data_IF_741270567172
#
_entry.id   IF_741270567172
#
_cell.length_a   1.000
_cell.length_b   1.000
_cell.length_c   1.000
_cell.angle_alpha   90.00
_cell.angle_beta   90.00
_cell.angle_gamma   90.00
#
_symmetry.space_group_name_H-M   'P 1'
#
loop_
_entity.id
_entity.type
_entity.pdbx_description
1 polymer ?
#
# COMPACT_ATOMS: atom_id res chain seq x y z
N UNK A 1 14.83 -44.90 44.92
CA UNK A 1 13.48 -44.71 45.22
C UNK A 1 13.28 -43.98 46.40
N UNK A 2 12.53 -43.11 46.69
CA UNK A 2 11.49 -42.61 47.50
C UNK A 2 10.51 -41.79 47.41
N UNK A 3 9.34 -42.84 47.61
CA UNK A 3 7.98 -42.06 47.64
C UNK A 3 7.80 -40.85 48.02
N UNK A 4 7.25 -39.90 47.34
CA UNK A 4 6.84 -38.54 48.31
C UNK A 4 5.49 -38.89 48.33
N UNK A 5 4.94 -38.73 49.28
CA UNK A 5 3.82 -39.62 49.85
C UNK A 5 2.50 -37.99 49.91
N UNK A 6 1.47 -38.45 49.46
CA UNK A 6 0.41 -37.97 49.15
C UNK A 6 0.10 -37.18 50.63
N UNK A 7 0.06 -36.18 51.02
CA UNK A 7 -0.87 -35.41 52.36
C UNK A 7 -0.67 -33.45 51.90
N UNK A 8 -1.72 -33.66 50.65
CA UNK A 8 -2.83 -32.25 50.99
C UNK A 8 -3.63 -32.10 51.04
N UNK A 9 -4.45 -32.70 51.96
CA UNK A 9 -5.67 -32.78 52.09
C UNK A 9 -6.52 -31.92 52.93
N UNK A 10 -6.91 -31.11 52.07
CA UNK A 10 -8.08 -29.91 52.71
C UNK A 10 -8.36 -29.46 53.48
N UNK A 11 -6.84 -27.70 52.88
CA UNK A 11 -7.44 -26.63 53.43
C UNK A 11 -8.54 -25.74 52.79
N UNK A 12 -9.80 -26.34 52.75
CA UNK A 12 -10.96 -25.36 52.51
C UNK A 12 -10.79 -24.63 53.18
N UNK A 13 -10.96 -22.74 52.78
CA UNK A 13 -10.83 -21.85 53.61
C UNK A 13 -12.45 -21.80 53.88
N UNK A 14 -12.22 -21.31 55.35
CA UNK A 14 -13.72 -21.65 56.16
C UNK A 14 -14.69 -20.17 55.02
N UNK A 15 -15.81 -21.28 54.50
CA UNK A 15 -16.83 -20.21 54.13
C UNK A 15 -17.29 -19.59 54.42
N UNK A 16 -16.74 -17.73 54.84
CA UNK A 16 -17.40 -16.82 54.95
C UNK A 16 -19.20 -16.64 54.46
N UNK A 17 -19.63 -17.01 55.05
CA UNK A 17 -20.85 -16.70 54.73
C UNK A 17 -21.44 -15.34 54.38
N UNK A 18 -21.42 -14.72 53.03
CA UNK A 18 -21.71 -13.63 52.77
C UNK A 18 -22.92 -13.53 52.75
N UNK A 19 -23.59 -12.71 53.37
CA UNK A 19 -24.73 -12.44 53.71
C UNK A 19 -25.30 -11.44 52.54
N UNK A 20 -25.63 -11.34 51.24
CA UNK A 20 -25.77 -9.96 50.61
C UNK A 20 -25.68 -9.01 51.32
N UNK A 21 -24.94 -7.56 51.07
CA UNK A 21 -24.63 -6.85 51.01
C UNK A 21 -26.14 -6.08 50.87
N UNK A 22 -27.09 -5.21 52.36
CA UNK A 22 -28.04 -4.39 51.85
C UNK A 22 -27.89 -3.63 50.91
N UNK A 23 -27.25 -3.54 49.72
CA UNK A 23 -27.39 -3.04 48.58
C UNK A 23 -28.68 -1.99 48.27
N UNK A 24 -28.60 -0.63 48.14
CA UNK A 24 -29.64 -0.15 47.55
C UNK A 24 -30.48 -0.43 45.99
N UNK A 25 -31.55 -0.43 45.90
CA UNK A 25 -32.18 -0.72 44.24
C UNK A 25 -31.13 0.01 43.31
N UNK A 26 -30.87 1.13 43.55
CA UNK A 26 -30.52 1.99 42.28
C UNK A 26 -28.74 1.53 42.69
N UNK A 27 -28.21 1.19 43.39
CA UNK A 27 -27.22 0.40 43.41
C UNK A 27 -26.67 -0.58 42.60
N UNK A 28 -27.98 -1.57 42.68
CA UNK A 28 -27.95 -2.94 41.81
C UNK A 28 -28.03 -2.47 40.67
N UNK A 29 -29.03 -1.68 39.86
CA UNK A 29 -28.99 -1.10 39.03
C UNK A 29 -27.99 -0.70 38.24
N UNK A 30 -27.35 -0.02 38.46
CA UNK A 30 -25.42 0.83 38.47
C UNK A 30 -24.74 -0.35 37.91
N UNK A 31 -24.46 -1.89 38.59
CA UNK A 31 -24.12 -2.45 38.72
C UNK A 31 -24.41 -2.96 37.85
N UNK A 32 -25.84 -3.82 37.38
CA UNK A 32 -25.89 -5.03 36.17
C UNK A 32 -25.94 -3.67 35.04
N UNK A 33 -25.78 -2.10 34.56
CA UNK A 33 -25.81 -1.61 33.40
C UNK A 33 -24.29 -1.47 33.64
N UNK A 34 -23.29 -1.72 34.15
CA UNK A 34 -21.88 -1.74 34.37
C UNK A 34 -21.87 -2.58 33.25
N UNK A 35 -21.94 -4.16 33.77
CA UNK A 35 -21.69 -5.39 33.28
C UNK A 35 -22.03 -5.25 32.16
N UNK A 36 -23.64 -5.68 31.68
CA UNK A 36 -23.76 -5.20 30.49
C UNK A 36 -23.09 -4.20 29.87
N UNK A 37 -22.74 -3.41 29.59
CA UNK A 37 -22.05 -2.68 29.32
C UNK A 37 -20.36 -2.84 28.57
N UNK A 38 -19.89 -3.87 30.10
CA UNK A 38 -18.81 -4.85 30.01
C UNK A 38 -18.70 -5.70 28.78
N UNK A 39 -19.99 -6.48 29.25
CA UNK A 39 -19.98 -7.62 28.08
C UNK A 39 -20.16 -6.83 26.50
N UNK A 40 -20.92 -6.06 26.41
CA UNK A 40 -20.82 -5.88 24.91
C UNK A 40 -19.44 -5.09 24.56
N UNK A 41 -18.98 -4.59 25.03
CA UNK A 41 -17.38 -4.08 24.68
C UNK A 41 -16.54 -5.35 24.75
N UNK A 42 -16.47 -6.57 25.48
CA UNK A 42 -15.67 -7.94 25.14
C UNK A 42 -16.19 -8.24 23.95
N UNK A 43 -17.76 -8.39 23.59
CA UNK A 43 -18.37 -9.06 21.71
C UNK A 43 -17.30 -7.94 21.04
N UNK A 44 -17.65 -6.50 21.03
CA UNK A 44 -16.96 -5.85 20.00
C UNK A 44 -15.49 -6.22 19.68
N UNK A 45 -14.78 -5.86 20.76
CA UNK A 45 -13.43 -6.54 20.90
C UNK A 45 -13.35 -8.00 20.30
N UNK A 46 -13.59 -9.10 20.46
CA UNK A 46 -13.56 -10.37 20.19
C UNK A 46 -14.06 -9.93 18.60
N UNK A 47 -15.05 -9.74 17.95
CA UNK A 47 -15.21 -9.57 16.46
C UNK A 47 -14.10 -8.40 15.71
N UNK A 48 -13.38 -7.51 16.44
CA UNK A 48 -12.65 -6.63 15.99
C UNK A 48 -11.25 -7.65 15.93
N UNK A 49 -11.30 -8.17 17.16
CA UNK A 49 -9.68 -9.12 16.71
C UNK A 49 -10.05 -10.36 15.69
N UNK A 50 -11.28 -10.91 15.82
CA UNK A 50 -11.33 -12.00 14.02
C UNK A 50 -11.15 -11.36 13.11
N UNK A 51 -11.97 -10.17 12.66
CA UNK A 51 -11.53 -9.33 11.48
C UNK A 51 -9.95 -8.82 11.22
N UNK A 52 -9.44 -8.48 12.29
CA UNK A 52 -7.86 -8.45 11.94
C UNK A 52 -7.29 -9.49 11.99
N UNK A 53 -7.66 -10.64 12.30
CA UNK A 53 -7.01 -12.28 12.26
C UNK A 53 -6.97 -12.35 10.31
N UNK A 54 -8.34 -11.70 10.18
CA UNK A 54 -8.71 -12.25 8.77
C UNK A 54 -7.62 -11.29 7.30
N UNK A 55 -7.66 -10.08 8.13
CA UNK A 55 -7.13 -9.22 7.47
C UNK A 55 -5.14 -9.61 7.25
N UNK A 56 -4.81 -10.17 8.46
CA UNK A 56 -3.45 -10.76 8.22
C UNK A 56 -3.19 -11.83 7.41
N UNK A 57 -3.99 -12.51 7.00
CA UNK A 57 -3.78 -14.19 6.63
C UNK A 57 -4.35 -13.39 5.41
N UNK A 58 -5.11 -12.42 4.96
CA UNK A 58 -4.77 -11.95 3.68
C UNK A 58 -3.45 -11.27 3.04
N UNK A 59 -3.06 -10.25 3.83
CA UNK A 59 -2.22 -9.66 3.47
C UNK A 59 -0.43 -10.80 3.26
N UNK A 60 -0.43 -11.77 4.23
CA UNK A 60 0.33 -12.53 4.20
C UNK A 60 0.12 -13.42 2.51
N UNK A 61 -1.30 -13.88 2.23
CA UNK A 61 -1.28 -14.48 0.46
C UNK A 61 -0.81 -13.61 -0.24
N UNK A 62 -1.00 -12.36 0.02
CA UNK A 62 -0.83 -11.08 -1.22
C UNK A 62 1.11 -11.84 -1.04
N UNK A 63 1.39 -11.23 0.07
CA UNK A 63 3.16 -10.98 -0.37
C UNK A 63 3.21 -12.46 -0.76
N UNK A 64 2.95 -13.81 -0.31
CA UNK A 64 3.73 -14.76 -0.68
C UNK A 64 3.30 -15.13 -2.90
N UNK A 65 2.10 -14.15 -3.03
CA UNK A 65 1.89 -14.34 -4.50
C UNK A 65 2.61 -13.23 -5.26
N UNK A 66 2.74 -12.27 -4.62
CA UNK A 66 3.88 -10.89 -5.50
C UNK A 66 5.39 -11.34 -5.06
N UNK A 67 5.80 -12.44 -4.06
CA UNK A 67 7.44 -13.06 -4.16
C UNK A 67 7.22 -14.15 -5.44
N UNK A 68 6.42 -15.17 -5.48
CA UNK A 68 6.18 -15.81 -6.74
C UNK A 68 6.07 -15.30 -7.90
N UNK A 69 5.74 -14.00 -8.16
CA UNK A 69 5.50 -13.18 -9.64
C UNK A 69 6.92 -12.57 -9.76
N UNK A 70 7.50 -11.81 -8.92
CA UNK A 70 8.83 -11.07 -8.99
C UNK A 70 9.92 -12.67 -9.12
N UNK A 71 9.63 -13.90 -8.56
CA UNK A 71 10.68 -14.70 -9.17
C UNK A 71 10.57 -15.22 -10.50
N UNK A 72 9.46 -15.26 -11.36
CA UNK A 72 8.86 -15.49 -12.22
C UNK A 72 9.31 -14.42 -13.25
N UNK A 73 9.82 -13.17 -12.97
CA UNK A 73 9.80 -12.14 -13.74
C UNK A 73 11.78 -11.73 -14.04
N UNK A 74 12.64 -13.03 -12.35
CA UNK A 74 13.63 -12.74 -12.40
C UNK A 74 14.41 -14.46 -13.39
N UNK A 75 13.46 -14.96 -13.59
CA UNK A 75 13.44 -16.24 -14.64
C UNK A 75 13.94 -15.41 -15.89
N UNK A 76 13.12 -14.54 -16.34
CA UNK A 76 12.76 -14.11 -17.87
C UNK A 76 13.94 -13.21 -17.86
N UNK A 77 14.38 -12.40 -16.55
CA UNK A 77 15.84 -10.96 -17.29
C UNK A 77 17.12 -12.15 -17.51
N UNK A 78 17.26 -13.93 -16.49
CA UNK A 78 18.51 -14.25 -16.58
C UNK A 78 18.32 -14.77 -18.37
N UNK A 79 16.89 -15.88 -18.51
CA UNK A 79 17.00 -15.96 -19.98
C UNK A 79 16.97 -14.73 -21.05
N UNK A 80 16.77 -13.85 -21.01
CA UNK A 80 17.18 -12.72 -21.83
C UNK A 80 18.34 -12.27 -21.61
N UNK A 81 19.02 -12.29 -20.51
CA UNK A 81 20.67 -12.17 -20.83
C UNK A 81 21.80 -13.06 -21.52
N UNK A 82 20.99 -14.20 -21.52
CA UNK A 82 21.68 -15.10 -22.39
C UNK A 82 21.67 -15.57 -23.72
N UNK A 83 20.39 -14.36 -24.65
CA UNK A 83 20.09 -14.73 -25.75
C UNK A 83 21.38 -13.53 -26.39
N UNK A 84 21.96 -14.13 -27.56
CA UNK A 84 22.86 -13.11 -27.91
C UNK A 84 21.88 -11.70 -28.70
N UNK A 85 22.60 -11.19 -28.23
CA UNK A 85 21.88 -9.78 -28.82
C UNK A 85 22.09 -9.30 -30.39
N UNK A 86 20.52 -8.79 -30.71
CA UNK A 86 19.76 -9.18 -31.83
C UNK A 86 20.32 -8.61 -32.72
N UNK A 87 21.47 -9.22 -33.90
CA UNK A 87 21.88 -8.28 -34.72
C UNK A 87 21.17 -6.57 -35.51
N UNK A 88 21.64 -6.04 -35.13
CA UNK A 88 20.93 -4.90 -35.50
C UNK A 88 21.21 -4.23 -36.59
N UNK A 89 20.63 -4.47 -37.87
CA UNK A 89 20.53 -4.04 -39.34
C UNK A 89 20.54 -2.53 -39.03
N UNK A 90 21.62 -2.05 -39.70
CA UNK A 90 21.63 -0.48 -39.34
C UNK A 90 20.63 0.06 -40.53
N UNK A 91 19.58 1.01 -39.90
CA UNK A 91 18.51 1.79 -40.30
C UNK A 91 19.24 2.93 -41.10
N UNK A 92 19.31 3.55 -42.01
CA UNK A 92 20.11 4.38 -42.71
C UNK A 92 19.36 5.83 -42.44
N UNK A 93 18.48 6.02 -41.31
CA UNK A 93 17.08 7.23 -41.45
C UNK A 93 17.73 7.58 -39.22
N UNK A 94 18.57 7.11 -39.08
CA UNK A 94 18.32 7.04 -37.49
C UNK A 94 19.71 8.45 -37.22
N UNK A 95 19.58 9.27 -36.67
CA UNK A 95 20.25 10.38 -36.26
C UNK A 95 20.84 10.35 -35.11
N UNK A 96 22.11 10.78 -34.67
CA UNK A 96 22.22 10.33 -33.20
C UNK A 96 22.71 11.73 -32.66
N UNK A 97 22.58 12.21 -31.57
CA UNK A 97 22.61 13.31 -30.62
C UNK A 97 23.72 12.60 -29.53
N UNK A 98 24.76 13.26 -30.20
CA UNK A 98 25.96 13.50 -28.61
C UNK A 98 26.27 14.79 -28.28
N UNK A 99 26.23 14.34 -26.74
CA UNK A 99 25.56 15.68 -26.27
C UNK A 99 27.36 15.59 -25.05
N UNK A 100 28.06 16.90 -25.26
CA UNK A 100 29.22 17.32 -24.76
C UNK A 100 29.07 17.74 -23.30
N UNK A 101 28.83 17.18 -21.76
CA UNK A 101 28.96 18.10 -20.86
C UNK A 101 30.01 18.97 -20.63
N UNK A 102 31.02 19.80 -21.58
CA UNK A 102 31.96 20.42 -21.44
C UNK A 102 31.60 22.15 -22.34
N UNK A 103 30.39 21.96 -22.82
CA UNK A 103 29.84 22.59 -23.90
C UNK A 103 28.59 22.80 -24.08
N UNK A 104 27.59 23.46 -23.48
CA UNK A 104 26.37 23.03 -23.58
C UNK A 104 25.99 24.25 -24.63
N UNK A 105 26.60 23.32 -25.96
CA UNK A 105 25.94 23.75 -27.31
C UNK A 105 25.66 22.40 -28.23
N UNK A 106 24.53 21.93 -28.24
CA UNK A 106 24.12 21.28 -29.19
C UNK A 106 24.51 21.39 -30.40
N UNK A 107 25.63 20.70 -31.25
CA UNK A 107 26.31 20.51 -32.13
C UNK A 107 25.49 19.27 -33.15
N UNK A 108 24.40 19.98 -34.24
CA UNK A 108 23.80 19.03 -35.26
C UNK A 108 24.92 18.67 -35.95
N UNK A 109 25.91 18.20 -35.87
CA UNK A 109 26.81 17.85 -36.97
C UNK A 109 26.47 16.37 -38.03
N UNK A 110 26.25 16.94 -39.14
CA UNK A 110 25.90 15.36 -40.00
C UNK A 110 27.04 14.65 -39.98
N UNK A 111 27.39 13.44 -39.67
CA UNK A 111 28.17 11.88 -39.88
C UNK A 111 29.20 12.62 -40.55
N UNK A 112 30.29 13.29 -40.57
CA UNK A 112 31.47 13.02 -41.11
C UNK A 112 31.80 11.16 -42.25
N UNK A 113 31.11 11.55 -43.18
CA UNK A 113 31.79 10.16 -43.89
C UNK A 113 33.10 9.44 -43.70
N UNK A 114 33.07 9.08 -42.95
CA UNK A 114 34.89 8.55 -42.96
C UNK A 114 34.85 8.22 -40.78
N UNK A 115 33.85 8.35 -40.14
CA UNK A 115 33.99 7.45 -39.28
C UNK A 115 34.15 6.04 -38.87
N UNK A 116 34.53 5.42 -37.56
CA UNK A 116 35.16 4.23 -37.70
C UNK A 116 34.08 3.19 -37.09
N UNK A 117 33.91 2.03 -37.95
CA UNK A 117 32.83 1.49 -38.24
C UNK A 117 32.41 0.98 -36.98
N UNK A 118 32.66 0.71 -35.93
CA UNK A 118 31.95 0.44 -34.57
C UNK A 118 32.08 1.05 -33.52
N UNK A 119 32.22 2.70 -33.43
CA UNK A 119 31.25 3.24 -32.66
C UNK A 119 29.99 3.21 -32.61
N UNK A 120 29.09 2.06 -31.74
CA UNK A 120 27.93 1.96 -30.88
C UNK A 120 27.59 3.42 -30.63
N UNK A 121 26.76 4.24 -31.30
CA UNK A 121 26.15 5.29 -30.56
C UNK A 121 24.99 5.35 -29.87
N UNK A 122 25.15 4.75 -28.74
CA UNK A 122 23.93 4.82 -27.41
C UNK A 122 22.66 5.71 -27.97
N UNK A 123 21.70 5.66 -28.21
CA UNK A 123 20.68 6.88 -28.51
C UNK A 123 19.94 7.03 -27.15
N UNK A 124 20.62 8.47 -26.60
CA UNK A 124 20.26 8.79 -25.21
C UNK A 124 18.54 9.87 -25.82
N UNK A 125 17.61 9.44 -24.85
CA UNK A 125 16.48 10.00 -25.53
C UNK A 125 17.13 11.28 -24.91
N UNK A 126 16.29 12.52 -25.72
CA UNK A 126 15.98 13.86 -25.53
C UNK A 126 15.23 14.15 -23.89
N UNK A 127 15.72 14.58 -22.84
CA UNK A 127 15.53 14.93 -22.05
C UNK A 127 13.96 15.54 -22.93
N UNK A 128 12.90 15.13 -21.75
CA UNK A 128 11.99 15.77 -21.95
C UNK A 128 11.67 16.93 -20.97
N UNK A 129 11.30 17.94 -21.52
CA UNK A 129 11.35 19.34 -20.56
C UNK A 129 10.56 18.99 -19.47
N UNK A 130 11.37 19.31 -18.25
CA UNK A 130 10.64 18.92 -16.84
C UNK A 130 9.81 19.89 -16.63
N UNK A 131 8.74 18.98 -16.77
CA UNK A 131 7.31 20.00 -16.25
C UNK A 131 7.23 19.95 -15.33
N UNK A 132 6.89 21.82 -14.58
CA UNK A 132 6.84 22.08 -13.24
C UNK A 132 5.72 20.74 -12.69
N UNK A 133 5.50 21.12 -11.16
CA UNK A 133 4.83 20.12 -10.16
C UNK A 133 3.15 20.72 -10.97
N UNK A 134 2.92 22.03 -10.86
CA UNK A 134 1.73 22.65 -10.80
C UNK A 134 1.24 22.24 -12.84
N UNK A 135 1.87 22.07 -13.54
CA UNK A 135 1.68 21.42 -14.95
C UNK A 135 1.55 20.07 -14.97
N UNK A 136 2.17 18.70 -13.86
CA UNK A 136 2.09 17.80 -13.85
C UNK A 136 0.65 17.33 -13.11
N UNK A 137 -0.02 18.81 -12.01
CA UNK A 137 -1.30 17.85 -11.85
C UNK A 137 -1.90 18.81 -12.45
N UNK A 138 -1.81 19.65 -13.08
CA UNK A 138 -2.86 20.29 -14.15
C UNK A 138 -3.07 18.76 -15.74
N UNK A 139 -2.00 18.49 -15.83
CA UNK A 139 -2.08 17.43 -16.88
C UNK A 139 -2.92 16.00 -16.58
N UNK A 140 -2.87 15.82 -15.19
CA UNK A 140 -3.50 14.76 -14.68
C UNK A 140 -5.07 14.86 -14.71
N UNK A 141 -5.20 16.17 -13.90
CA UNK A 141 -6.72 16.49 -13.87
C UNK A 141 -7.45 16.36 -14.92
N UNK A 142 -6.55 16.76 -16.25
CA UNK A 142 -7.11 16.92 -17.90
C UNK A 142 -7.16 15.58 -18.30
N UNK A 143 -6.53 14.45 -17.61
CA UNK A 143 -6.64 13.02 -17.79
C UNK A 143 -7.67 12.03 -16.95
N UNK A 144 -8.39 12.98 -15.92
CA UNK A 144 -9.77 12.28 -15.18
C UNK A 144 -10.60 12.42 -16.05
N UNK A 145 -11.57 11.09 -15.99
CA UNK A 145 -13.11 11.14 -16.66
C UNK A 145 -13.71 12.08 -16.17
N UNK A 146 -15.01 12.76 -16.32
CA UNK A 146 -15.92 13.99 -16.18
C UNK A 146 -16.47 13.23 -15.39
N UNK A 147 -16.61 13.84 -14.41
CA UNK A 147 -17.66 13.17 -13.01
C UNK A 147 -19.18 13.30 -13.84
N UNK A 148 -19.76 12.58 -13.27
CA UNK A 148 -21.70 12.84 -13.62
C UNK A 148 -22.24 13.20 -12.26
N UNK A 149 -23.81 13.72 -12.46
CA UNK A 149 -24.55 13.83 -11.24
C UNK A 149 -25.19 12.98 -10.33
N UNK A 150 -25.45 12.24 -9.91
CA UNK A 150 -25.36 11.45 -8.77
C UNK A 150 -24.67 10.02 -8.45
N UNK A 151 -23.38 10.54 -9.23
CA UNK A 151 -22.04 9.68 -9.10
C UNK A 151 -21.28 9.88 -7.43
N UNK A 152 -21.05 8.68 -6.80
CA UNK A 152 -20.51 8.87 -5.51
C UNK A 152 -19.26 9.25 -5.34
N UNK A 153 -18.67 9.84 -4.76
CA UNK A 153 -17.15 10.88 -4.97
C UNK A 153 -16.90 11.14 -3.27
N UNK A 154 -15.59 10.95 -3.29
CA UNK A 154 -14.71 11.81 -1.85
C UNK A 154 -14.50 13.14 -2.64
N UNK A 155 -15.07 13.79 -1.56
CA UNK A 155 -15.06 15.64 -1.17
C UNK A 155 -14.43 15.68 -0.32
N UNK A 156 -13.49 16.73 -0.63
CA UNK A 156 -12.49 17.18 0.25
C UNK A 156 -14.06 18.53 1.63
N UNK A 157 -13.69 18.41 2.84
CA UNK A 157 -14.80 19.25 3.54
C UNK A 157 -13.38 20.84 3.94
N UNK A 158 -14.52 21.67 2.97
CA UNK A 158 -13.25 22.84 3.44
C UNK A 158 -12.98 23.19 5.08
N UNK A 159 -13.25 23.23 6.04
CA UNK A 159 -13.66 23.42 7.49
C UNK A 159 -12.40 22.93 7.82
N UNK A 160 -12.46 21.32 7.54
CA UNK A 160 -11.63 20.23 8.75
C UNK A 160 -10.39 20.22 7.47
N UNK A 161 -10.65 20.00 6.26
CA UNK A 161 -9.37 19.14 4.86
C UNK A 161 -9.71 17.64 4.95
N UNK A 162 -10.83 17.19 5.63
CA UNK A 162 -10.76 15.58 5.23
C UNK A 162 -11.95 15.29 4.51
N UNK A 163 -11.75 14.23 3.49
CA UNK A 163 -12.68 13.29 2.80
C UNK A 163 -13.53 12.75 3.60
N UNK A 164 -14.90 12.80 2.43
CA UNK A 164 -16.33 12.48 3.17
C UNK A 164 -16.59 11.73 1.72
N UNK A 165 -17.26 10.59 1.78
CA UNK A 165 -18.43 10.20 0.59
C UNK A 165 -19.22 11.23 0.47
N UNK A 166 -19.42 11.77 -0.75
CA UNK A 166 -21.11 12.56 -1.37
C UNK A 166 -21.41 11.96 -2.29
N UNK A 167 -22.60 12.13 -2.69
CA UNK A 167 -23.67 12.46 -4.13
C UNK A 167 -23.45 13.83 -4.81
N UNK A 168 -23.14 13.72 -6.31
CA UNK A 168 -22.53 14.94 -6.73
C UNK A 168 -24.45 15.57 -7.60
N UNK A 169 -24.58 16.09 -6.69
CA UNK A 169 -25.94 17.10 -6.89
C UNK A 169 -26.18 18.13 -8.02
N UNK A 170 -24.80 18.70 -8.36
CA UNK A 170 -25.31 19.65 -9.48
C UNK A 170 -23.82 20.66 -10.57
N UNK A 171 -23.44 21.07 -11.05
CA UNK A 171 -22.59 21.43 -11.72
C UNK A 171 -23.16 23.15 -11.86
N UNK A 172 -22.33 24.07 -10.98
CA UNK A 172 -22.09 25.70 -11.00
C UNK A 172 -21.92 26.01 -12.27
#
# INVERSE_FOLDING_TARGET
MKAYREQHLSDEPPRRSLSPPDMNKEDVIIEIKNHINSLKISEKCDKMFNELSSIKKSQRQLKDEMEGKLKLLRIDFEEWKNQEPPVLIPNPNIFVYVKNKKTERNLVQGIPLGSKPNEVYELVPKPEPELTEKEKILKLRSELPEIKVGEEVLAKWPDDGWYYRSIVTDYF
#
